data_IF_401002929891
#
_entry.id   IF_401002929891
#
_cell.length_a   1.000
_cell.length_b   1.000
_cell.length_c   1.000
_cell.angle_alpha   90.00
_cell.angle_beta   90.00
_cell.angle_gamma   90.00
#
_symmetry.space_group_name_H-M   'P 1'
#
loop_
_entity.id
_entity.type
_entity.pdbx_description
1 polymer ?
#
# COMPACT_ATOMS: atom_id res chain seq x y z
N UNK A 1 17.49 -14.06 26.58
CA UNK A 1 18.26 -13.54 25.61
C UNK A 1 18.10 -12.10 24.92
N UNK A 2 19.07 -11.92 23.81
CA UNK A 2 19.03 -10.85 23.76
C UNK A 2 17.24 -10.58 22.91
N UNK A 3 16.23 -11.41 22.57
CA UNK A 3 14.89 -11.41 21.83
C UNK A 3 14.27 -11.34 23.20
N UNK A 4 14.34 -11.86 24.22
CA UNK A 4 13.03 -11.15 25.51
C UNK A 4 14.01 -10.48 26.19
N UNK A 5 14.93 -9.14 25.96
CA UNK A 5 14.99 -8.35 26.07
C UNK A 5 13.90 -7.03 25.33
N UNK A 6 14.74 -7.59 23.88
CA UNK A 6 13.62 -6.82 22.79
C UNK A 6 12.17 -6.69 22.96
N UNK A 7 11.91 -8.03 23.26
CA UNK A 7 10.35 -7.91 23.56
C UNK A 7 9.92 -7.10 24.62
N UNK A 8 10.88 -7.34 26.02
CA UNK A 8 10.28 -6.73 26.85
C UNK A 8 10.27 -4.77 26.79
N UNK A 9 11.08 -4.81 25.78
CA UNK A 9 11.16 -3.17 25.53
C UNK A 9 10.29 -2.83 24.65
N UNK A 10 9.00 -3.61 23.97
CA UNK A 10 7.84 -3.11 23.65
C UNK A 10 8.07 -2.97 21.93
N UNK A 11 9.62 -2.87 21.59
CA UNK A 11 9.73 -2.89 20.36
C UNK A 11 9.46 -3.59 19.26
N UNK A 12 9.18 -4.94 19.88
CA UNK A 12 8.76 -6.16 18.81
C UNK A 12 6.98 -6.24 18.92
N UNK A 13 6.71 -5.29 19.80
CA UNK A 13 4.96 -5.42 19.85
C UNK A 13 4.21 -4.28 19.18
N UNK A 14 5.01 -2.62 19.06
CA UNK A 14 4.63 -1.68 18.00
C UNK A 14 4.68 -2.30 16.52
N UNK A 15 5.95 -2.52 16.27
CA UNK A 15 6.30 -2.91 14.96
C UNK A 15 5.14 -4.24 14.47
N UNK A 16 5.14 -4.91 14.97
CA UNK A 16 4.18 -6.30 15.15
C UNK A 16 2.78 -5.65 14.56
N UNK A 17 2.57 -4.57 15.54
CA UNK A 17 0.66 -3.78 15.53
C UNK A 17 0.82 -3.50 14.19
N UNK A 18 1.56 -2.52 13.89
CA UNK A 18 1.91 -2.14 12.41
C UNK A 18 1.37 -2.88 11.12
N UNK A 19 2.40 -3.57 11.41
CA UNK A 19 2.12 -4.72 10.14
C UNK A 19 0.72 -5.70 10.18
N UNK A 20 0.67 -6.59 11.27
CA UNK A 20 -1.05 -6.93 11.11
C UNK A 20 -2.04 -6.02 10.77
N UNK A 21 -1.95 -4.34 11.08
CA UNK A 21 -3.22 -3.62 11.01
C UNK A 21 -2.98 -3.32 9.21
N UNK A 22 -1.71 -3.37 8.92
CA UNK A 22 -1.84 -3.43 7.04
C UNK A 22 -1.75 -4.30 6.43
N UNK A 23 -1.39 -5.32 7.24
CA UNK A 23 -1.84 -6.44 6.03
C UNK A 23 -3.39 -7.00 6.56
N UNK A 24 -4.20 -6.66 7.75
CA UNK A 24 -5.42 -6.50 7.42
C UNK A 24 -6.23 -5.44 6.91
N UNK A 25 -5.72 -4.22 6.61
CA UNK A 25 -6.59 -3.50 5.54
C UNK A 25 -6.20 -3.69 4.18
N UNK A 26 -5.49 -4.51 3.63
CA UNK A 26 -4.98 -5.53 2.40
C UNK A 26 -6.27 -6.46 1.90
N UNK A 27 -6.57 -7.39 2.77
CA UNK A 27 -7.54 -8.38 3.34
C UNK A 27 -8.97 -7.58 3.26
N UNK A 28 -9.54 -6.71 3.72
CA UNK A 28 -10.89 -6.57 3.95
C UNK A 28 -10.58 -5.30 2.65
N UNK A 29 -9.76 -5.21 1.75
CA UNK A 29 -10.60 -4.60 0.38
C UNK A 29 -10.93 -2.92 0.67
N UNK A 30 -10.86 -2.36 1.68
CA UNK A 30 -10.98 -1.28 1.97
C UNK A 30 -9.93 0.07 1.56
N UNK A 31 -9.98 -0.11 0.18
CA UNK A 31 -8.51 0.64 -0.78
C UNK A 31 -9.02 2.08 -0.95
N UNK A 32 -9.19 3.00 0.12
CA UNK A 32 -10.06 4.04 0.16
C UNK A 32 -7.91 4.98 -0.21
N UNK A 33 -7.89 5.38 -2.06
CA UNK A 33 -6.88 5.85 -2.46
C UNK A 33 -6.93 7.35 -2.09
N UNK A 34 -5.29 8.08 -2.43
CA UNK A 34 -4.89 9.47 -2.45
C UNK A 34 -6.18 10.37 -3.47
N UNK A 35 -5.93 11.16 -3.23
CA UNK A 35 -6.19 12.32 -4.55
C UNK A 35 -5.41 12.13 -5.03
N UNK A 36 -5.84 12.20 -6.54
CA UNK A 36 -4.97 12.45 -7.68
C UNK A 36 -4.04 13.03 -7.83
N UNK A 37 -2.57 13.41 -8.04
CA UNK A 37 -1.75 14.63 -8.50
C UNK A 37 -2.66 15.75 -9.18
N UNK A 38 -2.71 16.69 -8.62
CA UNK A 38 -3.30 18.19 -9.50
C UNK A 38 -2.18 18.28 -10.86
N UNK A 39 -0.99 18.01 -10.78
CA UNK A 39 -0.50 18.04 -11.87
C UNK A 39 -0.91 16.69 -13.17
N UNK A 40 -1.61 15.67 -12.96
CA UNK A 40 -1.67 14.74 -13.62
C UNK A 40 -2.62 15.09 -14.94
N UNK A 41 -1.56 15.51 -16.25
CA UNK A 41 -2.57 15.53 -17.05
C UNK A 41 -3.29 14.53 -17.72
N UNK A 42 -4.00 13.60 -17.38
CA UNK A 42 -4.52 12.35 -18.06
C UNK A 42 -5.65 12.27 -17.17
N UNK A 43 -6.75 11.53 -17.70
CA UNK A 43 -8.06 11.00 -17.28
C UNK A 43 -7.71 9.43 -17.05
N UNK A 44 -8.04 8.91 -15.56
CA UNK A 44 -7.26 7.84 -15.56
C UNK A 44 -9.12 6.72 -16.19
N UNK A 45 -8.59 5.78 -16.48
CA UNK A 45 -9.66 4.82 -16.47
C UNK A 45 -9.91 4.10 -15.10
N UNK A 46 -11.41 3.52 -14.86
CA UNK A 46 -11.95 2.83 -13.59
C UNK A 46 -10.83 1.84 -13.10
N UNK A 47 -10.22 1.18 -13.95
CA UNK A 47 -9.44 0.03 -13.43
C UNK A 47 -8.09 0.60 -13.15
N UNK A 48 -7.37 1.47 -13.71
CA UNK A 48 -5.96 2.67 -13.30
C UNK A 48 -6.03 3.28 -12.22
N UNK A 49 -7.68 3.80 -11.71
CA UNK A 49 -7.48 4.73 -10.52
C UNK A 49 -7.51 3.22 -9.77
N UNK A 50 -8.06 1.82 -9.79
CA UNK A 50 -8.25 1.19 -8.50
C UNK A 50 -6.79 0.83 -8.25
N UNK A 51 -5.80 0.56 -9.89
CA UNK A 51 -4.22 0.17 -9.22
C UNK A 51 -3.25 1.44 -8.69
N UNK A 52 -4.03 2.77 -9.09
CA UNK A 52 -3.55 3.82 -8.32
C UNK A 52 -3.85 3.66 -6.79
N UNK A 53 -5.27 3.55 -6.27
CA UNK A 53 -5.50 3.42 -4.83
C UNK A 53 -4.79 1.68 -4.02
N UNK A 54 -4.46 1.06 -5.07
CA UNK A 54 -3.93 -0.06 -4.68
C UNK A 54 -2.17 0.20 -3.86
N UNK A 55 -1.85 1.29 -5.14
CA UNK A 55 0.03 1.32 -4.57
C UNK A 55 -0.19 2.49 -4.07
N UNK A 56 -1.29 3.60 -3.86
CA UNK A 56 -1.30 4.34 -3.08
C UNK A 56 -1.32 4.14 -1.34
N UNK A 57 -2.38 2.66 -0.94
CA UNK A 57 -2.47 2.40 0.02
C UNK A 57 -1.22 1.23 0.26
N UNK A 58 -0.34 0.74 -0.40
CA UNK A 58 1.09 0.04 -0.03
C UNK A 58 2.20 1.11 0.20
N UNK A 59 2.01 2.58 -0.30
CA UNK A 59 2.72 3.33 -0.23
C UNK A 59 2.74 3.99 1.27
N UNK A 60 1.28 4.10 1.85
CA UNK A 60 0.60 4.68 3.09
C UNK A 60 1.30 3.56 3.66
N UNK A 61 0.69 2.77 3.78
CA UNK A 61 1.45 1.48 4.94
C UNK A 61 2.84 0.94 4.95
N UNK A 62 4.25 2.06 4.14
CA UNK A 62 5.11 1.48 3.74
C UNK A 62 5.39 -0.29 3.61
N UNK A 63 4.70 -0.74 2.49
CA UNK A 63 4.74 -2.22 2.12
C UNK A 63 5.21 -1.68 0.42
N UNK A 64 6.37 -3.36 -0.07
CA UNK A 64 6.37 -3.33 -1.39
C UNK A 64 5.15 -3.60 -2.24
N UNK A 65 4.85 -3.53 -3.55
CA UNK A 65 4.45 -4.71 -4.09
C UNK A 65 4.39 -4.18 -5.70
N UNK A 66 3.98 -5.56 -6.50
CA UNK A 66 4.27 -5.66 -7.80
C UNK A 66 2.61 -4.93 -8.32
N UNK A 67 2.51 -4.06 -9.43
CA UNK A 67 1.54 -4.00 -10.44
C UNK A 67 1.64 -4.78 -11.48
N UNK A 68 1.51 -5.81 -11.70
CA UNK A 68 1.29 -6.92 -12.41
C UNK A 68 0.32 -6.92 -14.09
N UNK A 69 -0.44 -5.85 -13.72
CA UNK A 69 -1.62 -5.86 -14.84
C UNK A 69 -1.09 -6.10 -16.18
N UNK A 70 -1.77 -6.62 -17.04
CA UNK A 70 -1.53 -7.01 -18.83
C UNK A 70 -1.47 -5.50 -19.21
N UNK A 71 -0.62 -6.53 -20.08
CA UNK A 71 0.49 -5.24 -21.69
C UNK A 71 -0.55 -4.60 -21.53
N UNK A 72 -0.16 -2.79 -22.08
CA UNK A 72 -1.07 -2.00 -23.06
C UNK A 72 -2.27 -1.33 -21.85
N UNK A 73 -2.59 -1.90 -20.85
CA UNK A 73 -3.32 -1.41 -19.76
C UNK A 73 -2.71 0.30 -19.07
N UNK A 74 -1.55 0.38 -19.39
CA UNK A 74 -0.98 1.88 -19.01
C UNK A 74 -0.82 2.29 -17.71
N UNK A 75 0.31 0.44 -17.03
CA UNK A 75 0.46 1.08 -15.94
C UNK A 75 1.73 2.01 -15.62
N UNK A 76 2.24 2.52 -16.83
CA UNK A 76 3.22 4.08 -16.29
C UNK A 76 2.15 5.44 -16.14
N UNK A 77 0.72 5.44 -15.90
CA UNK A 77 0.19 6.73 -15.95
C UNK A 77 -0.23 6.02 -14.27
N UNK A 78 -0.23 4.92 -13.39
CA UNK A 78 -1.00 4.52 -12.50
C UNK A 78 0.14 4.58 -11.57
N UNK A 79 1.47 4.95 -11.42
CA UNK A 79 2.80 4.71 -10.91
C UNK A 79 3.60 6.00 -10.81
#
# INVERSE_FOLDING_TARGET
GLWDELAQLGIVDEQAAAWREAVGGLLEGGINGLPLPASLNAELRPYQLEGFNWLSFLYRHSLGGILADDMGLGKTVQA
#
